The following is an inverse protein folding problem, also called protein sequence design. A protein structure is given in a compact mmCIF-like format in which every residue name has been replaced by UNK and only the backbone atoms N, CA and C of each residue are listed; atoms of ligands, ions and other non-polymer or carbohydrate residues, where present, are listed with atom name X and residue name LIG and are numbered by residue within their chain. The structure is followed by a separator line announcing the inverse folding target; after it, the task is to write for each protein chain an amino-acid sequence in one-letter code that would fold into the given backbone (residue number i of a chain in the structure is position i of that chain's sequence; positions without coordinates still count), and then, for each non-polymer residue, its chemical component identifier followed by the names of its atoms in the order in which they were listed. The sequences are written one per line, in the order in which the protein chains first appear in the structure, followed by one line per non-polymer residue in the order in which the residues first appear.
data_IF_395637241745
#
_entry.id   IF_395637241745
#
_cell.length_a   1.000
_cell.length_b   1.000
_cell.length_c   1.000
_cell.angle_alpha   90.00
_cell.angle_beta   90.00
_cell.angle_gamma   90.00
#
_symmetry.space_group_name_H-M   'P 1'
#
loop_
_entity.id
_entity.type
_entity.pdbx_description
1 polymer ?
#
# COMPACT_ATOMS: atom_id res chain seq x y z
N UNK A 1 -10.79 -4.77 -20.89
CA UNK A 1 -9.49 -3.90 -20.10
C UNK A 1 -10.58 -3.14 -19.12
N UNK A 2 -11.83 -2.44 -19.86
CA UNK A 2 -12.14 -1.44 -18.79
C UNK A 2 -12.78 -1.76 -17.15
N UNK A 3 -13.10 -2.83 -17.84
CA UNK A 3 -13.43 -3.48 -15.93
C UNK A 3 -12.32 -3.78 -14.87
N UNK A 4 -11.46 -4.37 -15.47
CA UNK A 4 -10.33 -4.80 -14.94
C UNK A 4 -9.35 -3.53 -14.32
N UNK A 5 -9.42 -2.82 -15.03
CA UNK A 5 -9.15 -1.21 -14.86
C UNK A 5 -9.73 -0.77 -13.67
N UNK A 6 -11.42 -0.67 -13.45
CA UNK A 6 -12.28 -0.10 -12.41
C UNK A 6 -12.06 -1.06 -11.30
N UNK A 7 -12.12 -2.67 -11.33
CA UNK A 7 -11.96 -3.14 -9.82
C UNK A 7 -10.51 -2.57 -9.88
N UNK A 8 -9.37 -2.97 -10.11
CA UNK A 8 -8.04 -2.37 -9.16
C UNK A 8 -8.12 -0.88 -8.97
N UNK A 9 -8.97 -0.37 -9.69
CA UNK A 9 -8.81 1.47 -8.73
C UNK A 9 -9.63 1.75 -7.66
N UNK A 10 -11.13 0.36 -7.87
CA UNK A 10 -11.70 0.49 -6.75
C UNK A 10 -10.96 -0.22 -5.60
N UNK A 11 -10.31 -1.55 -5.56
CA UNK A 11 -9.79 -2.42 -4.95
C UNK A 11 -8.63 -1.49 -4.13
N UNK A 12 -7.93 -0.83 -5.49
CA UNK A 12 -6.47 0.06 -4.45
C UNK A 12 -6.95 1.45 -3.16
N UNK A 13 -8.52 1.80 -3.78
CA UNK A 13 -8.75 2.73 -2.47
C UNK A 13 -9.17 1.85 -1.49
N UNK A 14 -9.95 0.42 -1.79
CA UNK A 14 -10.96 0.77 -0.66
C UNK A 14 -10.03 -0.45 0.64
N UNK A 15 -9.31 -1.33 -0.19
CA UNK A 15 -9.07 -2.61 0.61
C UNK A 15 -8.27 -2.35 1.68
N UNK A 16 -7.65 -1.19 2.03
CA UNK A 16 -6.12 -1.05 3.20
C UNK A 16 -7.37 -0.44 4.25
N UNK A 17 -8.93 -0.02 4.08
CA UNK A 17 -9.23 0.54 4.58
C UNK A 17 -10.04 -0.52 4.89
N UNK A 18 -10.66 -1.25 4.35
CA UNK A 18 -11.51 -2.10 4.91
C UNK A 18 -10.76 -3.44 5.53
N UNK A 19 -9.63 -3.60 5.21
CA UNK A 19 -9.24 -4.27 6.30
C UNK A 19 -8.99 -3.68 7.50
N UNK A 20 -8.26 -2.33 7.35
CA UNK A 20 -8.33 -1.90 8.90
C UNK A 20 -10.00 -1.51 9.71
N UNK A 21 -10.60 -1.49 9.02
CA UNK A 21 -12.38 -1.38 9.56
C UNK A 21 -12.90 -2.91 9.93
N UNK A 22 -12.20 -3.55 9.40
CA UNK A 22 -13.74 -5.22 9.00
C UNK A 22 -12.97 -5.88 10.40
N UNK A 23 -11.53 -5.75 10.64
CA UNK A 23 -11.35 -6.33 12.18
C UNK A 23 -11.79 -5.64 13.55
N UNK A 24 -12.76 -3.88 13.42
CA UNK A 24 -12.65 -3.65 14.42
C UNK A 24 -14.84 -3.59 14.71
N UNK A 25 -14.83 -4.27 13.12
CA UNK A 25 -16.18 -4.45 13.02
C UNK A 25 -17.11 -5.00 14.32
N UNK A 26 -16.81 -6.42 13.87
CA UNK A 26 -17.28 -7.32 15.14
C UNK A 26 -17.42 -6.84 16.63
N UNK A 27 -16.04 -6.17 17.16
CA UNK A 27 -16.43 -5.88 18.43
C UNK A 27 -17.02 -5.27 18.50
N UNK A 28 -17.79 -4.01 17.92
CA UNK A 28 -17.95 -2.65 18.28
C UNK A 28 -19.24 -3.06 18.24
N UNK A 29 -19.88 -3.75 17.26
CA UNK A 29 -21.49 -4.01 16.95
C UNK A 29 -22.38 -5.13 17.91
N UNK A 30 -21.26 -5.72 18.30
CA UNK A 30 -21.73 -7.04 19.39
C UNK A 30 -21.11 -7.32 20.57
N UNK A 31 -21.49 -6.77 21.69
CA UNK A 31 -20.98 -6.55 23.16
C UNK A 31 -20.75 -8.13 23.71
N UNK A 32 -22.09 -9.10 23.20
CA UNK A 32 -21.60 -10.69 23.69
C UNK A 32 -20.46 -11.36 22.52
N UNK A 33 -19.94 -10.78 21.81
CA UNK A 33 -19.01 -11.43 20.49
C UNK A 33 -17.85 -12.47 21.27
N UNK A 34 -17.90 -12.07 22.30
CA UNK A 34 -16.26 -12.42 23.23
C UNK A 34 -16.81 -14.31 23.46
N UNK A 35 -18.26 -14.19 24.00
CA UNK A 35 -18.52 -15.34 24.74
C UNK A 35 -19.68 -16.42 23.60
N UNK A 36 -19.63 -15.54 21.88
CA UNK A 36 -20.23 -16.42 21.16
C UNK A 36 -19.01 -17.40 20.38
N UNK A 37 -20.12 -18.67 19.64
CA UNK A 37 -19.07 -19.69 18.78
C UNK A 37 -18.08 -18.50 18.40
N UNK A 38 -18.91 -17.75 17.44
CA UNK A 38 -18.11 -17.33 16.01
C UNK A 38 -16.70 -16.16 16.64
N UNK A 39 -17.00 -15.73 17.77
CA UNK A 39 -16.12 -14.90 18.26
C UNK A 39 -14.85 -15.61 18.80
N UNK A 40 -14.99 -17.05 19.21
CA UNK A 40 -14.00 -18.14 19.81
C UNK A 40 -13.23 -18.90 18.79
N UNK A 41 -13.72 -18.97 17.41
CA UNK A 41 -13.28 -19.77 16.32
C UNK A 41 -12.79 -18.29 15.15
N UNK A 42 -13.15 -17.26 15.78
CA UNK A 42 -12.64 -15.99 14.51
C UNK A 42 -10.84 -16.32 14.82
N UNK A 43 -10.29 -15.97 16.18
CA UNK A 43 -9.07 -15.74 16.01
C UNK A 43 -8.16 -17.09 15.34
N UNK A 44 -8.60 -18.62 15.74
CA UNK A 44 -8.51 -20.01 14.56
C UNK A 44 -8.07 -19.43 13.37
N UNK A 45 -9.18 -19.26 12.54
CA UNK A 45 -9.17 -18.58 11.43
C UNK A 45 -8.50 -17.61 10.88
N UNK A 46 -8.06 -16.28 12.06
CA UNK A 46 -7.24 -15.53 11.54
C UNK A 46 -5.79 -15.47 11.52
N UNK A 47 -5.93 -16.45 12.79
CA UNK A 47 -4.06 -17.37 12.28
C UNK A 47 -4.02 -18.01 11.46
N UNK A 48 -4.73 -18.94 10.91
CA UNK A 48 -4.40 -19.88 9.55
C UNK A 48 -4.07 -19.02 8.30
N UNK A 49 -4.93 -17.68 8.15
CA UNK A 49 -5.00 -17.18 7.28
C UNK A 49 -3.78 -15.44 7.26
N UNK A 50 -3.51 -15.70 8.55
CA UNK A 50 -2.46 -15.07 8.78
C UNK A 50 -0.68 -15.63 8.90
N UNK A 51 -1.04 -16.65 9.29
CA UNK A 51 -0.08 -18.05 8.22
C UNK A 51 0.16 -18.34 6.84
N UNK A 52 -0.84 -18.27 6.17
CA UNK A 52 -0.69 -18.04 4.92
C UNK A 52 -0.15 -16.97 3.90
N UNK A 53 -0.41 -15.54 4.98
CA UNK A 53 -0.16 -14.40 4.36
C UNK A 53 1.01 -14.22 4.31
N UNK A 54 1.96 -14.38 5.78
CA UNK A 54 3.25 -14.73 5.87
C UNK A 54 4.24 -15.55 5.39
N UNK A 55 3.35 -16.56 4.39
CA UNK A 55 4.45 -17.76 4.13
C UNK A 55 4.54 -16.62 2.44
N UNK A 56 3.13 -16.13 1.58
CA UNK A 56 2.78 -15.07 0.75
C UNK A 56 4.00 -14.11 0.98
N UNK A 57 4.45 -13.40 2.01
CA UNK A 57 4.79 -12.35 2.03
C UNK A 57 6.55 -12.68 2.00
N UNK A 58 6.92 -13.78 2.42
CA UNK A 58 8.46 -13.83 2.77
C UNK A 58 8.68 -14.77 0.95
N UNK A 59 7.45 -15.28 0.11
CA UNK A 59 7.81 -15.53 -0.76
C UNK A 59 8.25 -14.42 -2.00
N UNK A 60 7.13 -13.51 -1.82
CA UNK A 60 7.13 -12.19 -2.46
C UNK A 60 8.39 -11.74 -2.16
N UNK A 61 8.96 -11.35 -0.42
CA UNK A 61 9.94 -10.53 -0.37
C UNK A 61 11.11 -11.44 -0.83
N UNK A 62 11.51 -12.78 -1.40
CA UNK A 62 12.76 -13.54 -1.81
C UNK A 62 12.56 -13.29 -3.49
N UNK A 63 11.48 -13.30 -4.09
CA UNK A 63 11.02 -13.44 -5.40
C UNK A 63 11.61 -11.77 -5.50
N UNK A 64 11.49 -10.68 -4.92
CA UNK A 64 11.87 -9.14 -5.03
C UNK A 64 12.55 -8.74 -4.96
N UNK A 65 14.05 -9.00 -3.62
CA UNK A 65 15.17 -9.51 -3.75
C UNK A 65 16.18 -10.14 -4.50
N UNK A 66 15.70 -11.09 -5.46
CA UNK A 66 16.31 -11.48 -6.27
C UNK A 66 16.19 -10.88 -8.00
N UNK A 67 15.36 -9.88 -7.69
CA UNK A 67 15.34 -9.06 -9.09
C UNK A 67 16.11 -8.09 -9.26
N UNK A 68 16.57 -7.77 -7.65
CA UNK A 68 17.26 -6.03 -7.52
C UNK A 68 18.67 -6.47 -7.85
N UNK A 69 19.03 -5.65 -8.45
CA UNK A 69 20.74 -5.81 -9.12
C UNK A 69 21.43 -5.92 -7.76
N UNK A 70 22.58 -6.24 -7.65
CA UNK A 70 23.11 -6.66 -6.69
C UNK A 70 24.08 -5.42 -5.85
N UNK A 71 24.23 -4.71 -4.86
CA UNK A 71 24.27 -3.92 -4.03
C UNK A 71 25.67 -3.34 -4.38
N UNK A 72 25.31 -1.90 -4.43
CA UNK A 72 26.65 -1.36 -4.79
C UNK A 72 27.41 -1.09 -3.81
N UNK A 73 28.71 -1.10 -4.09
CA UNK A 73 29.54 -0.98 -2.45
C UNK A 73 29.84 0.33 -1.68
N UNK A 74 29.06 1.08 -2.28
CA UNK A 74 28.65 2.81 -1.68
C UNK A 74 28.22 2.82 -0.46
N UNK A 75 27.61 1.89 -0.34
CA UNK A 75 26.07 1.97 0.52
C UNK A 75 26.57 1.57 2.09
N UNK A 76 26.41 1.75 2.95
CA UNK A 76 26.39 1.15 4.61
C UNK A 76 25.29 0.30 5.07
N UNK A 77 25.65 -0.64 6.15
CA UNK A 77 24.68 -1.60 6.20
C UNK A 77 23.51 -1.04 6.81
N UNK A 78 23.47 0.38 7.26
CA UNK A 78 22.43 1.02 7.56
C UNK A 78 21.45 1.35 6.87
N UNK A 79 21.68 0.93 5.72
CA UNK A 79 20.40 0.63 4.38
C UNK A 79 19.97 -0.31 4.14
N UNK A 80 20.34 -1.06 4.98
CA UNK A 80 19.23 -2.08 5.46
C UNK A 80 18.31 -2.34 6.24
N UNK A 81 18.38 -1.87 7.60
CA UNK A 81 17.44 -1.19 8.57
C UNK A 81 16.59 0.13 7.66
N UNK A 82 16.70 0.30 7.18
CA UNK A 82 15.77 1.20 6.19
C UNK A 82 15.00 0.50 5.15
N UNK A 83 15.58 -0.43 4.65
CA UNK A 83 14.50 -1.18 3.51
C UNK A 83 13.64 -2.31 4.71
N UNK A 84 14.40 -2.87 5.67
CA UNK A 84 13.40 -3.70 6.74
C UNK A 84 12.46 -2.75 7.27
N UNK A 85 12.55 -1.25 7.65
CA UNK A 85 11.88 -0.40 8.82
C UNK A 85 10.57 -0.34 6.95
N UNK A 86 11.07 -0.27 6.28
CA UNK A 86 10.14 -0.02 5.14
C UNK A 86 9.09 -0.87 4.86
N UNK A 87 9.66 -1.74 4.80
CA UNK A 87 8.32 -3.44 4.86
C UNK A 87 7.34 -2.99 5.81
N UNK A 88 7.74 -2.35 7.17
CA UNK A 88 6.92 -2.21 8.30
C UNK A 88 5.95 -0.81 8.36
N UNK A 89 6.67 0.23 7.05
CA UNK A 89 5.83 1.00 6.93
C UNK A 89 4.58 0.83 5.54
N UNK A 90 5.12 0.31 5.16
CA UNK A 90 3.94 -0.27 4.02
C UNK A 90 2.47 -0.54 4.43
N UNK A 91 1.91 -1.09 5.17
CA UNK A 91 0.25 -0.76 5.97
C UNK A 91 -0.24 0.27 6.20
N UNK A 92 0.93 1.15 7.10
CA UNK A 92 0.64 2.45 7.15
C UNK A 92 0.51 3.45 5.87
N UNK A 93 1.70 3.12 5.02
CA UNK A 93 1.41 4.50 3.77
C UNK A 93 0.68 3.59 2.94
N UNK A 94 0.37 2.65 2.65
CA UNK A 94 -0.94 1.91 2.15
C UNK A 94 -2.52 2.99 2.70
N UNK A 95 -2.43 2.70 4.05
CA UNK A 95 -3.53 3.29 4.33
C UNK A 95 -3.71 4.72 4.06
N UNK A 96 -2.34 5.96 4.38
CA UNK A 96 -2.77 7.15 4.68
C UNK A 96 -2.62 7.93 3.29
N UNK A 97 -1.52 7.21 2.64
CA UNK A 97 -0.73 7.81 1.12
C UNK A 97 -1.77 7.10 0.41
N UNK A 98 -2.21 6.07 0.51
CA UNK A 98 -2.72 5.02 -0.84
C UNK A 98 -3.92 5.33 -0.65
N UNK A 99 -4.85 4.67 0.09
CA UNK A 99 -6.64 4.86 0.50
C UNK A 99 -7.00 6.30 0.45
N UNK A 100 -6.38 6.92 1.55
CA UNK A 100 -7.00 8.66 1.20
C UNK A 100 -6.98 9.41 0.11
N UNK A 101 -5.82 9.77 -0.34
CA UNK A 101 -5.86 10.24 -1.47
C UNK A 101 -6.63 9.75 -2.81
N UNK A 102 -6.63 8.34 -3.02
CA UNK A 102 -7.27 7.50 -4.03
C UNK A 102 -8.67 8.10 -3.91
N UNK A 103 -9.74 7.88 -2.46
CA UNK A 103 -10.71 7.87 -2.20
C UNK A 103 -11.07 9.71 -2.58
N UNK A 104 -10.23 10.52 -2.12
CA UNK A 104 -10.62 11.78 -2.18
C UNK A 104 -10.90 12.20 -3.92
N UNK A 105 -9.70 11.46 -4.88
CA UNK A 105 -9.66 11.70 -5.85
C UNK A 105 -10.79 10.82 -6.86
N UNK A 106 -11.49 9.74 -6.67
CA UNK A 106 -12.31 9.52 -6.88
C UNK A 106 -13.75 9.84 -6.86
N UNK A 107 -13.93 10.23 -5.16
CA UNK A 107 -15.06 11.00 -5.03
C UNK A 107 -15.38 12.85 -5.46
N UNK A 108 -13.80 13.26 -5.93
CA UNK A 108 -13.75 14.59 -6.62
C UNK A 108 -14.46 14.16 -8.10
N UNK A 109 -13.92 13.14 -8.35
CA UNK A 109 -14.32 13.17 -9.83
C UNK A 109 -15.63 12.53 -10.03
N UNK A 110 -16.78 11.98 -9.25
CA UNK A 110 -18.18 11.59 -9.03
C UNK A 110 -18.65 12.78 -8.80
N UNK A 111 -17.71 13.80 -8.00
CA UNK A 111 -18.38 15.32 -7.93
C UNK A 111 -17.73 16.20 -8.92
N UNK A 112 -17.71 15.01 -10.15
CA UNK A 112 -17.14 16.47 -11.40
C UNK A 112 -15.87 17.46 -11.21
N UNK A 113 -15.35 17.62 -10.30
CA UNK A 113 -14.27 18.11 -10.38
C UNK A 113 -12.68 17.60 -10.66
N UNK A 114 -12.29 17.58 -11.99
CA UNK A 114 -11.26 16.83 -12.42
C UNK A 114 -9.68 17.67 -11.48
N UNK A 115 -9.46 16.85 -11.38
CA UNK A 115 -7.64 17.05 -10.93
C UNK A 115 -7.39 17.79 -12.31
N UNK A 116 -6.89 19.26 -12.39
CA UNK A 116 -5.75 19.54 -13.56
C UNK A 116 -4.46 18.72 -13.82
N UNK A 117 -4.15 19.12 -14.74
CA UNK A 117 -2.69 18.54 -15.46
C UNK A 117 -1.42 19.67 -14.70
N UNK A 118 -0.73 19.59 -13.77
CA UNK A 118 0.07 20.49 -13.71
C UNK A 118 1.42 20.23 -14.84
N UNK A 119 1.48 20.99 -15.52
CA UNK A 119 2.75 20.70 -16.31
C UNK A 119 3.78 21.44 -15.84
N UNK A 120 5.02 20.30 -15.79
CA UNK A 120 6.20 20.77 -14.86
C UNK A 120 7.14 21.52 -15.96
N UNK A 121 7.70 23.15 -15.46
CA UNK A 121 8.30 23.85 -16.29
C UNK A 121 9.83 22.77 -16.90
N UNK A 122 9.86 23.04 -18.02
CA UNK A 122 11.32 22.29 -18.86
C UNK A 122 12.10 23.41 -18.90
N UNK A 123 12.67 24.02 -17.89
CA UNK A 123 14.19 25.20 -17.60
C UNK A 123 15.14 23.70 -19.10
N UNK A 124 15.39 24.68 -20.04
CA UNK A 124 16.35 23.97 -21.20
C UNK A 124 18.02 24.72 -20.93
N UNK A 125 18.28 24.47 -20.09
CA UNK A 125 20.03 25.25 -19.51
C UNK A 125 20.56 25.10 -20.65
N UNK A 126 20.26 26.16 -21.58
CA UNK A 126 21.62 26.34 -22.89
C UNK A 126 22.91 26.27 -22.77
N UNK A 127 23.45 25.57 -22.71
CA UNK A 127 25.15 25.33 -22.35
C UNK A 127 25.61 26.30 -23.56
N UNK A 128 25.85 27.74 -23.32
CA UNK A 128 26.54 28.74 -23.88
C UNK A 128 27.99 27.75 -23.67
N UNK A 129 28.13 27.02 -24.95
CA UNK A 129 29.68 27.31 -26.02
C UNK A 129 30.24 27.97 -25.50
N UNK A 130 31.20 27.46 -24.73
CA UNK A 130 32.56 28.48 -24.14
C UNK A 130 33.73 28.18 -24.64
N UNK A 131 33.19 28.67 -26.19
CA UNK A 131 34.36 28.53 -27.11
C UNK A 131 34.35 30.08 -26.95
N UNK A 132 36.19 29.90 -26.25
CA UNK A 132 37.09 31.41 -26.40
C UNK A 132 38.24 31.35 -24.95
#
# INVERSE_FOLDING_TARGET
PIFRMLEGHINWATASLLIAFTIWYPFIFHPGFRSDVLGFNLPIFARYLLMLTWIGIIVSATIATLLLPPRPKKYSILKYTEIVAQWFLIPISALFFGALPALDAQTRLMAGKYLGFWVTPKETKNLSTSSR
#
